data_IF_191811341637
#
_entry.id   IF_191811341637
#
_cell.length_a   1.000
_cell.length_b   1.000
_cell.length_c   1.000
_cell.angle_alpha   90.00
_cell.angle_beta   90.00
_cell.angle_gamma   90.00
#
_symmetry.space_group_name_H-M   'P 1'
#
loop_
_entity.id
_entity.type
_entity.pdbx_description
1 polymer ?
#
# COMPACT_ATOMS: atom_id res chain seq x y z
N UNK A 1 -24.60 -1.25 3.56
CA UNK A 1 -23.67 -0.83 5.04
C UNK A 1 -23.16 0.67 4.33
N UNK A 2 -24.07 1.81 5.46
CA UNK A 2 -24.55 2.94 4.95
C UNK A 2 -22.66 3.91 4.90
N UNK A 3 -22.52 4.89 4.32
CA UNK A 3 -21.54 5.77 4.48
C UNK A 3 -21.52 6.75 5.47
N UNK A 4 -21.14 7.22 6.28
CA UNK A 4 -21.17 7.96 7.21
C UNK A 4 -20.11 9.18 7.63
N UNK A 5 -20.31 10.45 8.24
CA UNK A 5 -19.44 11.23 8.55
C UNK A 5 -18.87 11.94 10.33
N UNK A 6 -17.66 11.01 10.74
CA UNK A 6 -17.03 11.61 12.09
C UNK A 6 -16.55 12.86 11.79
N UNK A 7 -17.18 13.46 12.59
CA UNK A 7 -17.03 15.33 12.95
C UNK A 7 -15.90 14.68 14.02
N UNK A 8 -14.96 15.63 13.69
CA UNK A 8 -13.77 16.32 14.91
C UNK A 8 -13.44 17.35 15.54
N UNK A 9 -13.35 17.95 16.56
CA UNK A 9 -12.57 19.16 16.58
C UNK A 9 -11.51 19.84 15.21
N UNK A 10 -10.72 18.94 14.83
CA UNK A 10 -9.51 19.13 13.61
C UNK A 10 -9.82 18.99 12.62
N UNK A 11 -10.91 17.77 12.14
CA UNK A 11 -11.05 17.16 10.87
C UNK A 11 -12.78 16.91 10.70
N UNK A 12 -12.98 16.45 9.47
CA UNK A 12 -14.15 15.46 8.95
C UNK A 12 -13.42 14.45 8.53
N UNK A 13 -14.43 13.39 9.08
CA UNK A 13 -13.75 11.85 8.52
C UNK A 13 -14.82 11.03 7.85
N UNK A 14 -14.74 11.31 6.47
CA UNK A 14 -15.13 10.07 5.41
C UNK A 14 -15.12 8.22 5.74
N UNK A 15 -16.31 7.87 6.77
CA UNK A 15 -16.48 6.21 6.78
C UNK A 15 -16.98 5.54 6.33
N UNK A 16 -16.86 4.04 5.34
CA UNK A 16 -18.15 3.42 5.14
C UNK A 16 -17.71 1.54 5.59
N UNK A 17 -19.30 1.28 6.42
CA UNK A 17 -18.85 0.24 7.03
C UNK A 17 -18.11 -0.26 8.39
N UNK A 18 -17.76 1.67 9.03
CA UNK A 18 -16.98 1.08 10.22
C UNK A 18 -15.45 1.45 9.40
N UNK A 19 -14.99 1.27 8.54
CA UNK A 19 -13.61 1.74 8.10
C UNK A 19 -14.14 3.02 7.62
N UNK A 20 -12.27 3.71 7.24
CA UNK A 20 -11.73 5.03 7.14
C UNK A 20 -11.67 5.50 5.69
N UNK A 21 -12.12 6.46 4.72
CA UNK A 21 -12.30 6.81 3.26
C UNK A 21 -11.55 7.67 3.22
N UNK A 22 -11.63 8.35 4.08
CA UNK A 22 -11.16 9.86 3.57
C UNK A 22 -11.15 11.67 4.95
N UNK A 23 -10.27 11.91 4.85
CA UNK A 23 -9.76 12.94 6.01
C UNK A 23 -9.91 14.49 5.18
N UNK A 24 -10.73 15.33 5.96
CA UNK A 24 -10.95 16.94 5.51
C UNK A 24 -10.55 17.58 6.28
N UNK A 25 -9.83 18.38 6.24
CA UNK A 25 -8.79 19.17 7.75
C UNK A 25 -9.60 20.36 8.14
N UNK A 26 -10.27 20.91 9.00
CA UNK A 26 -11.22 22.00 9.13
C UNK A 26 -10.07 23.20 9.10
N UNK A 27 -8.71 23.17 9.25
CA UNK A 27 -8.23 24.47 8.88
C UNK A 27 -6.97 24.31 8.07
N UNK A 28 -7.54 25.67 7.44
CA UNK A 28 -6.40 25.85 6.18
C UNK A 28 -4.94 25.60 6.58
N UNK A 29 -4.08 24.66 5.52
CA UNK A 29 -2.59 24.41 5.87
C UNK A 29 -1.99 25.05 4.55
N UNK A 30 -0.44 25.27 4.82
CA UNK A 30 0.35 25.07 2.91
C UNK A 30 -0.21 24.37 2.39
N UNK A 31 -0.31 23.29 2.77
CA UNK A 31 -0.88 21.80 1.66
C UNK A 31 -1.89 22.09 1.80
N UNK A 32 -3.34 22.61 1.83
CA UNK A 32 -4.57 22.63 1.93
C UNK A 32 -5.06 23.54 1.14
N UNK A 33 -6.30 23.65 -0.08
CA UNK A 33 -6.45 25.10 -0.68
C UNK A 33 -7.69 25.29 0.49
N UNK A 34 -7.87 26.39 0.41
CA UNK A 34 -8.89 27.06 1.31
C UNK A 34 -10.93 26.32 1.02
N UNK A 35 -10.72 25.89 -0.06
CA UNK A 35 -11.74 24.70 -0.54
C UNK A 35 -12.26 23.50 -0.05
N UNK A 36 -10.52 23.04 0.89
CA UNK A 36 -10.55 22.12 1.43
C UNK A 36 -11.14 22.03 3.11
N UNK A 37 -11.16 23.58 3.33
CA UNK A 37 -11.33 24.08 5.05
C UNK A 37 -12.77 23.89 4.62
N UNK A 38 -13.80 23.19 5.43
CA UNK A 38 -15.33 23.13 5.30
C UNK A 38 -15.68 22.96 6.87
N UNK A 39 -17.14 23.52 7.34
CA UNK A 39 -17.35 23.16 8.43
C UNK A 39 -18.76 22.23 8.04
N UNK A 40 -19.57 21.93 8.64
CA UNK A 40 -20.64 20.52 8.26
C UNK A 40 -21.46 20.98 7.10
N UNK A 41 -21.97 22.26 6.95
CA UNK A 41 -22.41 23.01 5.83
C UNK A 41 -21.57 22.81 4.83
N UNK A 42 -20.21 23.40 4.94
CA UNK A 42 -19.42 23.42 4.07
C UNK A 42 -19.00 22.06 2.93
N UNK A 43 -18.76 21.19 4.29
CA UNK A 43 -18.37 19.45 3.79
C UNK A 43 -19.78 19.14 2.93
N UNK A 44 -20.99 19.45 2.92
CA UNK A 44 -22.50 19.09 2.18
C UNK A 44 -21.98 19.76 0.77
N UNK A 45 -21.73 21.07 1.02
CA UNK A 45 -21.23 21.96 -0.34
C UNK A 45 -20.19 21.18 -1.02
N UNK A 46 -19.29 20.78 -0.68
CA UNK A 46 -17.98 20.11 -1.07
C UNK A 46 -18.31 18.68 -2.11
N UNK A 47 -19.36 17.60 -1.28
CA UNK A 47 -20.29 16.47 -1.81
C UNK A 47 -20.40 16.81 -2.74
N UNK A 48 -21.28 18.00 -2.70
CA UNK A 48 -22.52 18.51 -3.94
C UNK A 48 -21.62 19.02 -5.17
N UNK A 49 -20.49 19.46 -5.39
CA UNK A 49 -19.39 19.74 -5.99
C UNK A 49 -18.26 19.10 -6.64
N UNK A 50 -17.90 18.01 -5.92
CA UNK A 50 -17.01 17.33 -5.78
C UNK A 50 -17.80 15.73 -6.93
N UNK A 51 -16.95 14.81 -7.52
CA UNK A 51 -17.24 13.66 -8.03
C UNK A 51 -17.59 12.51 -6.72
N UNK A 52 -18.30 12.89 -5.87
CA UNK A 52 -18.28 12.01 -4.31
C UNK A 52 -19.42 11.36 -4.58
N UNK A 53 -19.28 9.97 -4.13
CA UNK A 53 -20.20 9.02 -5.01
C UNK A 53 -21.83 9.15 -4.51
N UNK A 54 -22.22 9.13 -5.17
CA UNK A 54 -23.93 9.59 -5.10
C UNK A 54 -25.20 8.45 -4.00
N UNK A 55 -25.16 9.28 -2.77
CA UNK A 55 -25.90 8.63 -1.59
C UNK A 55 -25.14 8.99 -0.20
N UNK A 56 -24.03 9.47 -0.40
CA UNK A 56 -22.86 10.10 0.87
C UNK A 56 -24.27 10.69 1.54
N UNK A 57 -24.59 10.61 3.09
CA UNK A 57 -24.81 11.57 3.82
C UNK A 57 -24.52 11.77 5.02
N UNK A 58 -24.42 12.99 5.43
CA UNK A 58 -23.91 13.48 6.47
C UNK A 58 -24.52 13.35 7.67
N UNK A 59 -23.85 12.24 8.30
CA UNK A 59 -24.63 12.55 9.42
C UNK A 59 -23.45 12.84 10.98
N UNK A 60 -23.98 13.80 11.81
CA UNK A 60 -23.69 13.96 12.88
C UNK A 60 -23.77 12.75 14.27
N UNK A 61 -24.27 11.92 14.02
CA UNK A 61 -24.39 10.62 14.91
C UNK A 61 -22.91 9.75 15.31
N UNK A 62 -22.63 9.95 16.50
CA UNK A 62 -21.55 8.97 16.88
C UNK A 62 -21.44 7.47 16.74
N UNK A 63 -20.36 7.35 16.59
CA UNK A 63 -20.25 5.90 16.22
C UNK A 63 -20.76 5.10 17.03
N UNK A 64 -21.52 3.80 16.23
CA UNK A 64 -22.15 3.00 17.11
C UNK A 64 -20.68 2.48 18.42
N UNK A 65 -20.80 2.51 19.64
CA UNK A 65 -19.43 2.02 20.30
C UNK A 65 -19.81 0.55 19.60
N UNK A 66 -18.29 0.27 20.09
CA UNK A 66 -17.80 -1.51 19.32
C UNK A 66 -19.05 -2.20 20.52
N UNK A 67 -19.52 -3.56 20.03
CA UNK A 67 -20.73 -4.06 21.17
C UNK A 67 -19.26 -4.94 21.99
N UNK A 68 -19.79 -5.51 23.26
CA UNK A 68 -18.85 -6.58 23.51
C UNK A 68 -18.95 -7.65 23.07
N UNK A 69 -17.59 -8.39 22.84
CA UNK A 69 -17.21 -9.32 22.25
C UNK A 69 -18.08 -10.48 23.10
N UNK A 70 -19.17 -11.58 22.46
CA UNK A 70 -19.14 -12.70 23.20
C UNK A 70 -18.14 -14.02 23.76
N UNK A 71 -18.81 -14.06 25.25
CA UNK A 71 -17.79 -14.71 25.51
C UNK A 71 -17.57 -16.50 24.58
N UNK A 72 -16.57 -17.26 24.75
CA UNK A 72 -16.03 -18.58 23.78
C UNK A 72 -16.99 -19.43 24.54
N UNK A 73 -17.46 -19.88 23.85
CA UNK A 73 -18.29 -20.97 24.38
C UNK A 73 -17.62 -21.83 23.47
N UNK A 74 -17.04 -23.60 23.93
CA UNK A 74 -15.97 -24.33 23.41
C UNK A 74 -17.22 -24.96 22.09
N UNK A 75 -17.00 -24.78 21.07
CA UNK A 75 -17.51 -26.78 20.07
C UNK A 75 -17.07 -27.24 19.24
N UNK A 76 -16.27 -28.67 18.90
CA UNK A 76 -15.62 -29.40 18.29
C UNK A 76 -15.99 -29.34 16.52
N UNK A 77 -15.39 -29.98 15.98
CA UNK A 77 -14.76 -29.63 14.96
C UNK A 77 -15.85 -30.24 13.94
N UNK A 78 -16.26 -29.65 12.48
CA UNK A 78 -16.50 -30.33 11.25
C UNK A 78 -15.67 -29.70 10.32
N UNK A 79 -15.42 -30.46 9.10
CA UNK A 79 -14.85 -30.45 8.03
C UNK A 79 -15.43 -29.88 6.89
N UNK A 80 -14.65 -29.35 6.41
CA UNK A 80 -14.82 -28.96 4.40
C UNK A 80 -15.78 -27.89 4.22
N UNK A 81 -14.91 -26.43 3.39
CA UNK A 81 -15.00 -25.84 2.69
C UNK A 81 -14.04 -24.75 2.33
N UNK A 82 -13.53 -24.97 1.18
CA UNK A 82 -12.23 -23.55 1.13
C UNK A 82 -13.22 -22.62 0.72
N UNK A 83 -12.86 -21.23 1.30
CA UNK A 83 -12.90 -20.33 0.58
C UNK A 83 -12.06 -18.87 1.26
N UNK A 84 -10.85 -18.43 0.56
CA UNK A 84 -9.74 -18.05 1.59
C UNK A 84 -9.85 -16.51 1.76
N UNK A 85 -10.33 -15.86 2.81
CA UNK A 85 -9.70 -14.59 3.75
C UNK A 85 -9.35 -15.23 4.62
N UNK A 86 -8.48 -15.32 5.06
CA UNK A 86 -7.85 -15.44 6.75
C UNK A 86 -6.94 -13.90 6.81
N UNK A 87 -7.41 -12.39 7.27
CA UNK A 87 -6.90 -12.08 8.54
C UNK A 87 -6.70 -12.96 9.82
N UNK A 88 -5.64 -13.65 9.82
CA UNK A 88 -4.62 -14.18 10.66
C UNK A 88 -3.54 -13.58 11.11
N UNK A 89 -3.16 -12.53 12.21
CA UNK A 89 -2.14 -12.25 12.74
C UNK A 89 -1.27 -13.02 12.54
N UNK A 90 -0.53 -13.53 11.74
CA UNK A 90 0.61 -14.59 12.18
C UNK A 90 1.72 -13.82 12.77
N UNK A 91 2.16 -14.72 13.90
CA UNK A 91 3.56 -14.44 15.10
C UNK A 91 5.32 -14.31 14.16
N UNK A 92 4.86 -14.54 12.56
CA UNK A 92 5.83 -14.82 11.80
C UNK A 92 6.45 -12.98 11.19
N UNK A 93 7.60 -13.27 10.97
CA UNK A 93 7.97 -12.09 10.25
C UNK A 93 6.88 -11.59 8.70
N UNK A 94 6.85 -10.12 8.29
CA UNK A 94 5.89 -9.93 7.76
C UNK A 94 6.56 -10.14 6.25
N UNK A 95 5.88 -11.08 5.18
CA UNK A 95 5.92 -11.33 3.84
C UNK A 95 5.24 -10.62 2.94
N UNK A 96 5.66 -10.29 1.77
CA UNK A 96 5.12 -9.79 0.43
C UNK A 96 3.86 -10.94 0.28
N UNK A 97 2.70 -10.34 0.04
CA UNK A 97 1.54 -11.15 -0.35
C UNK A 97 1.61 -11.37 -1.68
N UNK A 98 0.43 -11.94 -2.43
CA UNK A 98 0.46 -12.45 -3.83
C UNK A 98 0.04 -11.06 -4.65
N UNK A 99 -0.36 -9.98 -4.03
CA UNK A 99 -0.99 -8.81 -4.57
C UNK A 99 0.66 -7.96 -4.54
N UNK A 100 1.30 -7.70 -3.86
CA UNK A 100 2.25 -7.65 -3.92
C UNK A 100 3.50 -8.01 -5.24
N UNK A 101 4.03 -9.56 -5.12
CA UNK A 101 4.58 -10.23 -5.90
C UNK A 101 3.64 -9.77 -7.24
N UNK A 102 2.60 -9.81 -7.48
CA UNK A 102 1.69 -9.85 -8.88
C UNK A 102 2.27 -7.95 -9.25
N UNK A 103 2.44 -6.83 -8.24
CA UNK A 103 2.91 -5.70 -8.32
C UNK A 103 4.37 -5.92 -9.17
N UNK A 104 5.26 -6.51 -8.44
CA UNK A 104 6.47 -6.37 -8.90
C UNK A 104 6.98 -6.68 -10.08
N UNK A 105 6.65 -8.54 -10.39
CA UNK A 105 6.18 -8.95 -11.56
C UNK A 105 6.00 -8.09 -12.67
N UNK A 106 4.66 -7.54 -12.38
CA UNK A 106 4.79 -6.65 -13.54
C UNK A 106 4.70 -5.46 -13.95
N UNK A 107 6.01 -5.55 -12.79
CA UNK A 107 6.93 -3.93 -13.28
C UNK A 107 8.28 -4.52 -13.50
N UNK A 108 8.71 -5.58 -12.65
CA UNK A 108 10.56 -5.23 -13.41
C UNK A 108 10.22 -6.79 -14.82
N UNK A 109 9.24 -7.11 -15.19
CA UNK A 109 9.08 -8.23 -15.97
C UNK A 109 9.92 -9.26 -15.97
N UNK A 110 9.56 -10.24 -17.30
CA UNK A 110 10.45 -11.71 -16.67
C UNK A 110 11.49 -12.10 -17.95
N UNK A 111 12.68 -12.21 -17.25
CA UNK A 111 14.02 -12.45 -18.39
C UNK A 111 14.79 -13.97 -18.05
N UNK A 112 13.84 -15.02 -18.67
CA UNK A 112 14.43 -16.57 -18.68
C UNK A 112 15.51 -16.75 -19.13
N UNK A 113 16.66 -16.16 -19.47
CA UNK A 113 18.07 -15.96 -19.87
C UNK A 113 18.72 -14.46 -19.53
N UNK A 114 19.89 -14.67 -18.88
CA UNK A 114 20.64 -13.78 -18.23
C UNK A 114 21.02 -12.56 -19.24
N UNK A 115 20.85 -11.52 -18.79
CA UNK A 115 21.45 -10.47 -19.50
C UNK A 115 22.15 -9.32 -19.13
N UNK A 116 22.99 -8.24 -19.66
CA UNK A 116 23.83 -7.43 -18.73
C UNK A 116 22.36 -5.95 -18.99
N UNK A 117 22.65 -5.54 -17.59
CA UNK A 117 21.68 -4.72 -17.61
C UNK A 117 22.40 -3.42 -17.88
N UNK A 118 21.86 -2.35 -17.63
CA UNK A 118 22.09 -0.66 -18.17
C UNK A 118 23.37 -0.43 -17.30
N UNK A 119 24.20 -1.04 -16.55
CA UNK A 119 24.98 -0.67 -15.68
C UNK A 119 26.33 -1.96 -15.86
N UNK A 120 26.04 -2.96 -16.59
CA UNK A 120 26.75 -4.30 -17.09
C UNK A 120 26.73 -5.28 -16.50
N UNK A 121 26.21 -5.59 -15.19
CA UNK A 121 25.51 -6.50 -14.34
C UNK A 121 24.72 -7.93 -14.90
N UNK A 122 25.26 -8.84 -14.95
CA UNK A 122 24.26 -10.15 -15.19
C UNK A 122 22.84 -10.19 -14.13
N UNK A 123 22.08 -10.26 -14.81
CA UNK A 123 20.65 -10.12 -14.50
C UNK A 123 19.99 -11.04 -15.28
N UNK A 124 19.09 -11.96 -14.15
CA UNK A 124 17.91 -12.79 -14.75
C UNK A 124 17.06 -12.60 -13.94
N UNK A 125 15.69 -13.59 -14.42
CA UNK A 125 14.46 -13.80 -13.60
C UNK A 125 13.76 -12.35 -14.08
N UNK A 126 13.07 -11.72 -12.41
CA UNK A 126 12.65 -10.37 -12.18
C UNK A 126 13.68 -9.73 -11.58
N UNK A 127 14.98 -9.64 -11.86
CA UNK A 127 16.03 -8.44 -11.79
C UNK A 127 17.05 -8.89 -10.68
N UNK A 128 16.96 -10.69 -10.46
CA UNK A 128 18.38 -11.08 -9.41
C UNK A 128 19.61 -10.83 -10.67
N UNK A 129 20.43 -10.40 -9.37
CA UNK A 129 22.12 -9.90 -10.00
C UNK A 129 22.92 -11.59 -9.30
N UNK A 130 22.62 -11.89 -8.25
CA UNK A 130 23.34 -12.94 -6.92
C UNK A 130 23.62 -14.13 -7.91
N UNK A 131 24.76 -13.71 -8.06
CA UNK A 131 24.88 -15.87 -8.58
C UNK A 131 24.65 -15.76 -10.26
N UNK A 132 24.16 -14.83 -11.12
CA UNK A 132 24.16 -14.82 -12.57
C UNK A 132 25.52 -14.94 -13.06
N UNK A 133 25.42 -15.39 -13.78
CA UNK A 133 26.44 -15.97 -15.01
C UNK A 133 26.06 -15.81 -16.30
N UNK A 134 26.99 -15.16 -17.11
CA UNK A 134 26.89 -15.17 -18.86
C UNK A 134 26.42 -16.94 -19.13
N UNK A 135 25.09 -16.60 -19.81
CA UNK A 135 24.36 -17.60 -20.61
C UNK A 135 23.23 -18.58 -19.62
N UNK A 136 23.26 -18.35 -18.96
CA UNK A 136 22.17 -18.67 -17.17
C UNK A 136 20.71 -18.50 -18.02
N UNK A 137 20.29 -20.02 -17.94
CA UNK A 137 18.59 -19.80 -18.20
C UNK A 137 17.91 -20.81 -17.24
N UNK A 138 17.19 -19.69 -17.10
CA UNK A 138 15.73 -20.19 -15.59
C UNK A 138 14.70 -20.64 -16.14
N UNK A 139 13.75 -21.45 -15.11
CA UNK A 139 12.27 -21.43 -15.73
C UNK A 139 11.67 -20.45 -14.85
N UNK A 140 10.11 -20.48 -15.10
CA UNK A 140 9.43 -19.42 -14.47
C UNK A 140 9.36 -19.92 -12.63
N UNK A 141 9.25 -20.63 -12.72
CA UNK A 141 8.80 -21.31 -11.09
C UNK A 141 10.47 -20.75 -10.75
N UNK A 142 11.42 -21.01 -11.31
CA UNK A 142 12.93 -20.93 -10.22
C UNK A 142 12.89 -19.30 -10.33
N UNK A 143 12.86 -18.19 -11.24
CA UNK A 143 12.46 -17.18 -11.46
C UNK A 143 11.84 -16.05 -10.70
N UNK A 144 10.63 -16.98 -10.05
CA UNK A 144 9.74 -16.45 -8.76
C UNK A 144 10.68 -16.90 -7.54
N UNK A 145 10.83 -18.10 -7.17
CA UNK A 145 12.03 -18.62 -6.32
C UNK A 145 12.95 -17.42 -5.65
N UNK A 146 13.94 -17.23 -6.95
CA UNK A 146 14.65 -16.39 -6.92
C UNK A 146 14.10 -14.47 -6.47
N UNK A 147 13.18 -14.27 -7.01
CA UNK A 147 12.33 -13.27 -6.61
C UNK A 147 11.98 -13.18 -4.58
N UNK A 148 11.56 -14.08 -4.37
CA UNK A 148 11.13 -15.02 -3.13
C UNK A 148 12.28 -14.25 -2.01
N UNK A 149 13.33 -15.07 -2.53
CA UNK A 149 14.81 -15.25 -2.04
C UNK A 149 15.43 -13.26 -1.85
N UNK A 150 15.40 -12.80 -2.89
CA UNK A 150 15.71 -11.30 -3.13
C UNK A 150 14.77 -10.76 -1.97
N UNK A 151 13.80 -11.01 -1.93
CA UNK A 151 13.35 -9.57 -0.94
C UNK A 151 13.16 -9.95 0.28
N UNK A 152 13.33 -11.29 0.69
CA UNK A 152 14.54 -11.07 2.23
C UNK A 152 14.99 -10.32 2.53
N UNK A 153 15.63 -9.69 1.89
CA UNK A 153 16.57 -8.55 2.42
C UNK A 153 15.85 -6.82 2.25
N UNK A 154 14.98 -6.57 1.51
CA UNK A 154 14.22 -5.65 1.71
C UNK A 154 13.33 -5.84 2.69
N UNK A 155 12.38 -6.87 2.89
CA UNK A 155 11.55 -7.46 3.71
C UNK A 155 12.19 -6.82 5.32
N UNK A 156 12.94 -7.51 5.56
CA UNK A 156 13.89 -6.88 6.99
C UNK A 156 13.82 -5.88 6.71
N UNK A 157 15.09 -5.32 6.09
CA UNK A 157 15.27 -3.67 6.07
C UNK A 157 13.64 -3.02 6.26
N UNK A 158 12.31 -3.13 5.86
CA UNK A 158 10.92 -2.75 5.80
C UNK A 158 11.21 -2.79 7.69
N UNK A 159 10.91 -3.89 8.12
CA UNK A 159 10.23 -4.59 9.25
C UNK A 159 11.99 -3.64 10.29
N UNK A 160 12.70 -3.79 10.10
CA UNK A 160 13.65 -2.74 11.25
C UNK A 160 13.29 -1.30 10.96
N UNK A 161 13.00 -0.85 10.11
CA UNK A 161 12.84 0.84 9.82
C UNK A 161 10.77 0.88 10.32
N UNK A 162 10.42 0.01 10.40
CA UNK A 162 9.27 0.39 10.72
C UNK A 162 8.64 0.41 12.65
N UNK A 163 8.27 1.32 12.79
CA UNK A 163 7.87 1.76 14.44
C UNK A 163 6.44 1.53 14.27
N UNK A 164 5.30 1.44 13.53
CA UNK A 164 3.81 0.85 13.69
C UNK A 164 3.96 0.08 12.80
N UNK A 165 2.30 -0.14 13.38
CA UNK A 165 2.16 -1.94 12.97
C UNK A 165 1.47 -1.49 11.61
N UNK A 166 1.71 -2.17 10.11
CA UNK A 166 0.75 -2.18 9.08
C UNK A 166 0.52 -3.30 8.72
N UNK A 167 -0.60 -3.37 7.49
CA UNK A 167 -1.33 -4.29 7.33
C UNK A 167 -0.51 -4.91 6.01
N UNK A 168 -0.93 -6.20 5.69
CA UNK A 168 -0.25 -6.89 4.69
C UNK A 168 -0.32 -6.24 3.52
N UNK A 169 -1.57 -5.88 3.13
CA UNK A 169 -1.12 -4.72 1.39
C UNK A 169 -0.40 -3.46 1.69
N UNK A 170 -0.44 -2.82 3.06
CA UNK A 170 0.67 -1.71 3.23
C UNK A 170 1.95 -2.38 3.27
N UNK A 171 2.49 -3.61 3.87
CA UNK A 171 3.90 -4.01 4.11
C UNK A 171 4.17 -4.47 2.10
N UNK A 172 3.34 -5.05 1.89
CA UNK A 172 3.52 -5.29 -0.02
C UNK A 172 3.76 -4.48 -0.64
N UNK A 173 3.16 -3.25 -0.68
CA UNK A 173 3.49 -1.96 -1.13
C UNK A 173 4.96 -1.33 -0.98
N UNK A 174 5.27 -1.15 0.22
CA UNK A 174 6.33 -1.28 1.06
C UNK A 174 7.47 -1.85 0.60
N UNK A 175 7.51 -3.13 -0.05
CA UNK A 175 8.17 -4.22 -0.50
C UNK A 175 8.36 -3.80 -1.80
N UNK A 176 7.55 -3.47 -2.58
CA UNK A 176 7.42 -2.99 -4.19
C UNK A 176 8.03 -1.94 -3.80
N UNK A 177 8.19 -1.39 -3.36
CA UNK A 177 8.82 0.46 -3.36
C UNK A 177 10.11 0.49 -3.30
N UNK A 178 10.31 -0.10 -2.08
CA UNK A 178 11.66 -0.65 -1.24
C UNK A 178 13.02 -1.54 -2.43
N UNK A 179 11.93 -2.47 -3.20
CA UNK A 179 12.66 -3.28 -4.45
C UNK A 179 13.37 -2.19 -5.81
N UNK A 180 12.23 -1.67 -5.70
CA UNK A 180 12.89 -0.45 -7.13
C UNK A 180 13.53 0.44 -6.27
N UNK A 181 13.29 1.11 -5.70
CA UNK A 181 13.77 2.21 -4.68
C UNK A 181 15.48 2.08 -4.14
N UNK A 182 15.55 1.33 -3.46
CA UNK A 182 16.46 0.38 -2.44
C UNK A 182 16.03 0.75 -0.91
N UNK A 183 16.97 -0.06 -0.11
CA UNK A 183 16.72 -0.16 1.32
C UNK A 183 17.25 1.15 1.76
N UNK A 184 18.12 1.72 1.37
CA UNK A 184 18.99 3.05 1.85
C UNK A 184 17.72 4.35 1.43
N UNK A 185 17.36 4.37 0.00
CA UNK A 185 16.78 5.63 0.07
C UNK A 185 14.76 5.49 0.62
N UNK A 186 14.46 4.18 0.76
CA UNK A 186 12.75 3.76 1.88
C UNK A 186 13.52 4.58 3.55
N UNK A 187 14.26 4.41 3.66
CA UNK A 187 15.03 4.69 5.23
C UNK A 187 15.00 6.25 5.39
N UNK A 188 15.43 6.68 4.39
CA UNK A 188 16.13 8.10 4.46
C UNK A 188 14.56 9.27 3.94
N UNK A 189 13.62 8.23 3.55
CA UNK A 189 12.14 9.16 3.18
C UNK A 189 10.89 9.62 3.78
N UNK A 190 10.58 10.89 3.48
CA UNK A 190 9.27 11.28 3.98
C UNK A 190 8.28 10.03 4.04
N UNK A 191 8.15 9.45 3.15
CA UNK A 191 7.05 8.46 3.53
C UNK A 191 7.42 7.40 4.46
N UNK A 192 8.81 6.82 5.35
CA UNK A 192 8.35 6.33 6.29
C UNK A 192 8.86 7.21 7.63
N UNK A 193 9.11 8.39 7.20
CA UNK A 193 8.87 9.37 8.59
C UNK A 193 7.16 9.28 8.76
N UNK A 194 6.36 9.71 7.64
CA UNK A 194 5.19 9.77 7.87
C UNK A 194 4.59 8.83 8.85
N UNK A 195 5.01 7.42 7.84
CA UNK A 195 4.32 6.35 8.05
C UNK A 195 4.32 5.73 9.94
N UNK A 196 5.70 6.10 10.50
CA UNK A 196 6.07 5.78 11.56
C UNK A 196 5.62 7.11 12.77
N UNK A 197 4.58 7.86 11.77
CA UNK A 197 4.21 9.12 12.71
C UNK A 197 2.22 8.39 13.07
N UNK A 198 2.11 7.35 12.32
CA UNK A 198 0.72 6.75 12.18
C UNK A 198 0.21 7.77 10.76
N UNK A 199 0.74 8.53 10.27
CA UNK A 199 0.34 9.28 9.36
C UNK A 199 0.15 8.42 7.75
N UNK A 200 -0.81 7.61 7.81
CA UNK A 200 -1.09 7.07 6.94
C UNK A 200 -1.06 7.36 5.54
N UNK A 201 -2.20 7.96 5.36
CA UNK A 201 -2.04 8.85 4.09
C UNK A 201 -0.94 10.05 3.56
N UNK A 202 -0.54 10.45 4.17
CA UNK A 202 0.59 11.00 4.32
C UNK A 202 1.58 10.37 4.01
N UNK A 203 2.17 9.44 4.27
CA UNK A 203 2.48 8.62 3.62
C UNK A 203 2.49 7.92 2.23
N UNK A 204 1.12 7.64 2.33
CA UNK A 204 0.30 7.24 0.28
C UNK A 204 0.94 8.17 -0.55
N UNK A 205 0.74 9.42 0.21
CA UNK A 205 0.86 10.76 -1.16
C UNK A 205 2.26 11.09 -1.17
N UNK A 206 3.32 10.60 -0.71
CA UNK A 206 4.31 10.71 -0.92
C UNK A 206 5.11 9.72 -2.16
N UNK A 207 4.52 7.96 -2.41
CA UNK A 207 4.82 7.60 -3.26
C UNK A 207 4.96 8.13 -5.13
N UNK A 208 4.22 9.18 -5.02
CA UNK A 208 3.87 9.44 -6.91
C UNK A 208 5.40 10.64 -6.96
N UNK A 209 5.42 11.03 -5.83
CA UNK A 209 6.85 11.99 -5.61
C UNK A 209 8.24 11.45 -6.51
N UNK A 210 7.77 9.98 -6.08
CA UNK A 210 9.33 8.69 -6.12
C UNK A 210 9.31 8.12 -7.87
N UNK A 211 8.94 8.98 -8.71
CA UNK A 211 8.53 8.98 -10.21
C UNK A 211 9.41 9.63 -11.48
N UNK A 212 10.51 9.97 -10.98
CA UNK A 212 11.64 10.71 -11.76
C UNK A 212 12.98 9.99 -11.78
N UNK A 213 13.90 9.85 -12.78
CA UNK A 213 15.42 9.22 -12.76
C UNK A 213 15.51 10.33 -14.14
N UNK A 214 16.86 10.71 -13.85
CA UNK A 214 17.72 11.64 -14.21
C UNK A 214 16.94 13.29 -14.24
N UNK A 215 16.15 13.38 -13.06
CA UNK A 215 15.80 14.53 -12.90
C UNK A 215 14.17 14.58 -13.68
N UNK A 216 13.67 14.15 -14.37
CA UNK A 216 12.80 14.01 -15.24
C UNK A 216 11.34 12.50 -15.25
N UNK A 217 10.13 12.97 -14.70
CA UNK A 217 9.16 12.14 -14.50
C UNK A 217 8.92 10.99 -15.62
N UNK A 218 9.15 9.86 -15.42
CA UNK A 218 8.82 8.69 -16.37
C UNK A 218 7.99 8.09 -16.30
N UNK A 219 6.74 8.02 -17.42
CA UNK A 219 5.91 7.06 -17.36
C UNK A 219 5.68 5.95 -16.60
N UNK A 220 6.75 4.91 -17.00
CA UNK A 220 6.59 3.74 -16.15
C UNK A 220 6.57 3.50 -14.90
N UNK A 221 7.65 4.99 -14.47
CA UNK A 221 7.60 5.06 -12.88
C UNK A 221 6.63 5.63 -12.07
N UNK A 222 5.72 6.55 -12.82
CA UNK A 222 4.94 7.34 -12.43
C UNK A 222 3.38 6.34 -12.72
N UNK A 223 3.60 5.30 -13.52
CA UNK A 223 2.41 4.58 -13.28
C UNK A 223 2.79 3.29 -12.09
N UNK A 224 3.86 2.60 -11.91
CA UNK A 224 4.34 1.85 -10.47
C UNK A 224 3.80 2.66 -9.15
N UNK A 225 4.28 3.94 -9.42
CA UNK A 225 3.99 4.46 -7.78
C UNK A 225 2.02 4.82 -7.61
N UNK A 226 1.95 4.76 -8.98
CA UNK A 226 -0.13 4.55 -8.42
C UNK A 226 -0.36 3.59 -8.17
N UNK A 227 0.11 2.42 -8.79
CA UNK A 227 -0.47 1.63 -8.20
C UNK A 227 0.00 0.95 -6.99
N UNK A 228 1.17 1.28 -6.54
CA UNK A 228 1.71 0.72 -4.91
C UNK A 228 1.06 1.72 -4.25
N UNK A 229 0.41 2.85 -4.39
CA UNK A 229 -0.22 3.94 -3.69
C UNK A 229 -2.04 3.03 -3.25
N UNK A 230 -1.96 2.77 -4.28
CA UNK A 230 -3.29 2.30 -4.22
C UNK A 230 -3.66 0.91 -3.56
N UNK A 231 -2.52 0.02 -3.83
CA UNK A 231 -2.16 -0.97 -2.87
C UNK A 231 -1.87 -0.99 -0.99
N UNK A 232 -1.25 0.16 -0.97
CA UNK A 232 -0.84 0.66 0.27
C UNK A 232 -2.26 1.09 1.44
N UNK A 233 -3.06 1.83 0.05
CA UNK A 233 -4.63 2.35 0.35
C UNK A 233 -5.72 0.99 0.27
N UNK A 234 -5.05 -0.19 -0.20
CA UNK A 234 -6.12 -1.36 0.21
C UNK A 234 -7.34 -0.95 -0.72
N UNK A 235 -6.95 -0.03 -2.11
CA UNK A 235 -7.58 -0.17 -3.84
C UNK A 235 -7.46 -0.97 -4.08
N UNK A 236 -7.98 -1.09 -5.68
CA UNK A 236 -8.05 -1.86 -7.06
C UNK A 236 -6.89 -0.69 -7.68
N UNK A 237 -5.60 -1.94 -7.97
CA UNK A 237 -4.46 -1.14 -8.17
C UNK A 237 -4.75 -1.93 -9.70
N UNK A 238 -4.84 -2.73 -10.11
CA UNK A 238 -4.88 -3.40 -11.54
C UNK A 238 -4.70 -3.09 -12.62
N UNK A 239 -5.90 -1.68 -12.84
CA UNK A 239 -5.67 -1.08 -14.21
C UNK A 239 -4.41 -0.23 -14.39
N UNK A 240 -3.05 -0.84 -13.59
CA UNK A 240 -2.06 -0.11 -13.61
C UNK A 240 -1.20 -1.09 -13.55
N UNK A 241 -1.14 -2.41 -13.71
CA UNK A 241 -0.10 -3.72 -14.44
C UNK A 241 -0.09 -3.86 -15.74
#
# INVERSE_FOLDING_TARGET
MGTWIKETKAAFYLMEGGHYISKISKYPSKTNSAEQVVNVAGMKAWFDRSDAPRGMTVSNAEAPEPKPKPEAVAATPKERGSDGTSEGASDGPKRTNANGLKLIKSFEGLRLRSYRDAVGIWTIGYGTTRGVRPGMTITEAEAETFLQQDLVRFEEAISDALRVPVNDNQFSALACFTYNVGPGAFRSSTLLKLLNQSNIYGAADQFPRWNKAGGRPLAGLTRRRKAERLLFLGQDFHKFL
#
